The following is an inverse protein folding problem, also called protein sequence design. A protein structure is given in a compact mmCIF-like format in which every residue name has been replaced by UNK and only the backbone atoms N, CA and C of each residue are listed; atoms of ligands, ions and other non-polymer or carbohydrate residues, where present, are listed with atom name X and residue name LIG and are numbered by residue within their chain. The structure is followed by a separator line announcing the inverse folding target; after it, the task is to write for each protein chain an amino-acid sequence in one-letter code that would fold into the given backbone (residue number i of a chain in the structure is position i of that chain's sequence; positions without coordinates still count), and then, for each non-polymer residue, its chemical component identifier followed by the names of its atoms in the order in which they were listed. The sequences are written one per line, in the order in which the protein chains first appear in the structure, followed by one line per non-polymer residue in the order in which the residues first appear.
data_IF_555677330399
#
_entry.id   IF_555677330399
#
_cell.length_a   1.000
_cell.length_b   1.000
_cell.length_c   1.000
_cell.angle_alpha   90.00
_cell.angle_beta   90.00
_cell.angle_gamma   90.00
#
_symmetry.space_group_name_H-M   'P 1'
#
loop_
_entity.id
_entity.type
_entity.pdbx_description
1 polymer ?
#
# COMPACT_ATOMS: atom_id res chain seq x y z
N UNK A 1 -9.39 26.29 6.31
CA UNK A 1 -8.78 26.09 7.13
C UNK A 1 -7.31 25.22 6.64
N UNK A 2 -5.98 25.65 7.08
CA UNK A 2 -4.70 25.01 7.08
C UNK A 2 -4.84 24.40 8.57
N UNK A 3 -4.67 23.22 8.48
CA UNK A 3 -4.20 22.04 9.77
C UNK A 3 -3.26 21.59 10.22
N UNK A 4 -2.27 21.82 9.03
CA UNK A 4 -0.72 21.31 9.40
C UNK A 4 -0.22 21.31 8.01
N UNK A 5 1.23 20.72 7.57
CA UNK A 5 2.16 20.97 6.55
C UNK A 5 2.26 19.29 6.36
N UNK A 6 2.42 19.34 4.88
CA UNK A 6 2.64 17.76 4.07
C UNK A 6 4.16 17.63 4.32
N UNK A 7 4.59 16.68 4.58
CA UNK A 7 5.84 16.09 4.92
C UNK A 7 6.11 15.13 3.73
N UNK A 8 5.34 15.38 2.84
CA UNK A 8 5.69 14.74 1.44
C UNK A 8 5.99 15.93 0.40
N UNK A 9 5.94 17.18 0.38
CA UNK A 9 5.82 17.88 -0.62
C UNK A 9 6.27 19.49 -0.21
N UNK A 10 6.05 19.33 1.37
CA UNK A 10 6.17 20.92 2.42
C UNK A 10 5.43 21.93 2.06
N UNK A 11 4.32 21.59 1.32
CA UNK A 11 3.15 22.45 1.08
C UNK A 11 1.83 22.44 2.15
N UNK A 12 1.01 23.11 2.23
CA UNK A 12 0.04 23.42 3.78
C UNK A 12 -1.01 22.58 3.38
N UNK A 13 -1.34 21.62 4.43
CA UNK A 13 -2.86 21.08 4.42
C UNK A 13 -3.98 21.49 4.87
N UNK A 14 -4.86 21.77 4.18
CA UNK A 14 -6.07 21.94 4.66
C UNK A 14 -7.15 20.40 5.05
N UNK A 15 -8.45 21.41 6.00
CA UNK A 15 -9.74 20.30 6.12
C UNK A 15 -10.78 20.75 5.58
N UNK A 16 -10.64 19.90 4.46
CA UNK A 16 -12.02 19.80 3.31
C UNK A 16 -13.85 19.64 3.92
N UNK A 17 -13.41 18.54 5.07
CA UNK A 17 -14.61 18.68 5.55
C UNK A 17 -14.41 18.03 7.02
N UNK A 18 -15.62 17.43 7.59
CA UNK A 18 -15.25 17.26 9.18
C UNK A 18 -15.12 15.39 9.43
N UNK A 19 -14.90 14.74 8.29
CA UNK A 19 -14.56 13.51 8.15
C UNK A 19 -13.27 13.18 8.72
N UNK A 20 -12.66 11.63 9.23
CA UNK A 20 -11.23 11.80 9.58
C UNK A 20 -10.74 11.56 8.09
N UNK A 21 -11.02 11.62 7.02
CA UNK A 21 -10.23 11.55 5.56
C UNK A 21 -10.32 12.94 4.94
N UNK A 22 -10.94 13.78 5.52
CA UNK A 22 -11.48 15.10 5.61
C UNK A 22 -10.06 16.27 5.27
N UNK A 23 -8.71 15.78 4.81
CA UNK A 23 -7.55 16.05 5.18
C UNK A 23 -6.89 16.35 4.11
N UNK A 24 -6.60 17.38 3.18
CA UNK A 24 -5.66 16.92 1.68
C UNK A 24 -4.62 18.37 1.90
N UNK A 25 -3.43 17.91 1.47
CA UNK A 25 -2.82 19.23 1.12
C UNK A 25 -2.93 19.84 -0.38
N UNK A 26 -2.88 20.99 -0.07
CA UNK A 26 -3.35 21.70 -1.28
C UNK A 26 -2.41 21.61 -2.03
N UNK A 27 -1.32 21.05 -2.98
CA UNK A 27 -0.46 21.13 -3.54
C UNK A 27 -0.36 19.38 -3.93
N UNK A 28 0.17 18.03 -3.70
CA UNK A 28 0.45 17.19 -4.02
C UNK A 28 -1.06 16.29 -3.39
N UNK A 29 -2.28 16.76 -3.32
CA UNK A 29 -3.53 15.85 -2.45
C UNK A 29 -3.53 15.43 -1.81
N UNK A 30 -1.83 14.68 -1.30
CA UNK A 30 -1.99 13.36 -0.10
C UNK A 30 -3.36 13.90 0.97
N UNK A 31 -3.88 12.53 1.61
CA UNK A 31 -4.54 12.31 2.46
C UNK A 31 -3.62 11.67 3.48
N UNK A 32 -3.81 11.57 4.98
CA UNK A 32 -3.29 11.52 5.84
C UNK A 32 -2.66 10.12 5.86
N UNK A 33 -3.20 8.76 4.86
CA UNK A 33 -2.51 7.81 4.78
C UNK A 33 -1.40 7.84 4.30
N UNK A 34 -1.10 8.53 2.94
CA UNK A 34 -0.44 8.69 2.39
C UNK A 34 0.93 9.60 3.29
N UNK A 35 0.62 10.65 3.73
CA UNK A 35 1.65 11.52 4.64
C UNK A 35 2.10 10.49 5.76
N UNK A 36 1.64 9.73 6.76
CA UNK A 36 2.23 8.29 7.79
C UNK A 36 2.65 7.70 6.60
N UNK A 37 2.54 6.88 5.95
CA UNK A 37 3.53 6.43 5.15
C UNK A 37 5.05 6.83 4.72
N UNK A 38 4.85 8.06 4.15
CA UNK A 38 5.64 8.91 4.03
C UNK A 38 7.08 9.29 5.62
N UNK A 39 6.15 9.17 6.33
CA UNK A 39 6.54 9.15 7.83
C UNK A 39 7.34 8.11 8.28
N UNK A 40 6.71 6.98 8.13
CA UNK A 40 7.95 5.58 8.82
C UNK A 40 8.55 6.02 7.20
N UNK A 41 8.79 6.21 6.29
CA UNK A 41 10.07 5.91 4.91
C UNK A 41 11.07 6.96 5.67
N UNK A 42 10.67 8.29 5.97
CA UNK A 42 11.74 9.10 6.42
C UNK A 42 12.42 9.11 7.65
N UNK A 43 12.25 7.78 8.53
CA UNK A 43 11.89 7.62 9.63
C UNK A 43 13.52 6.36 9.82
N UNK A 44 13.36 5.96 8.17
CA UNK A 44 14.34 5.13 7.98
C UNK A 44 15.55 5.44 7.41
N UNK A 45 15.67 6.80 7.37
CA UNK A 45 17.11 7.07 6.57
C UNK A 45 17.19 6.43 5.33
N UNK A 46 16.90 6.31 4.56
CA UNK A 46 17.42 6.03 3.28
C UNK A 46 18.13 6.61 2.58
N UNK A 47 19.12 5.78 2.25
CA UNK A 47 19.70 6.50 0.85
C UNK A 47 18.79 6.98 -0.61
N UNK A 48 19.06 8.03 -1.20
CA UNK A 48 18.38 8.35 -2.64
C UNK A 48 18.67 7.30 -3.53
N UNK A 49 19.62 6.51 -3.38
CA UNK A 49 19.82 5.20 -4.41
C UNK A 49 19.47 3.65 -4.21
N UNK A 50 18.37 3.96 -3.30
CA UNK A 50 17.91 2.35 -2.89
C UNK A 50 17.02 2.42 -3.73
N UNK A 51 16.61 0.78 -4.28
CA UNK A 51 16.07 0.66 -5.33
C UNK A 51 14.41 0.26 -4.22
N UNK A 52 13.31 1.45 -4.94
CA UNK A 52 12.39 1.65 -4.63
C UNK A 52 11.30 0.60 -5.59
N UNK A 53 10.15 0.14 -5.00
CA UNK A 53 8.72 -0.12 -5.77
C UNK A 53 7.79 0.14 -5.31
N UNK A 54 7.12 0.77 -6.11
CA UNK A 54 5.77 1.12 -5.69
C UNK A 54 4.50 1.01 -6.31
N UNK A 55 3.61 0.00 -5.46
CA UNK A 55 2.69 -0.63 -6.39
C UNK A 55 1.31 0.11 -6.96
N UNK A 56 1.91 1.54 -7.16
CA UNK A 56 0.68 2.24 -8.03
C UNK A 56 1.66 3.36 -8.59
N UNK A 57 0.84 4.25 -10.29
CA UNK A 57 1.63 4.90 -11.05
C UNK A 57 1.42 6.27 -10.38
N UNK A 58 0.36 6.21 -9.40
CA UNK A 58 -0.50 8.21 -9.14
C UNK A 58 -0.40 8.15 -7.84
N UNK A 59 -1.01 9.59 -7.62
CA UNK A 59 -1.33 9.84 -6.00
C UNK A 59 -0.31 10.67 -5.27
N UNK A 60 0.15 10.99 -4.22
CA UNK A 60 0.87 11.41 -3.09
C UNK A 60 2.06 11.08 -2.95
N UNK A 61 1.86 9.79 -2.92
CA UNK A 61 3.31 9.08 -2.49
C UNK A 61 4.02 8.55 -3.53
N UNK A 62 3.59 8.07 -4.46
CA UNK A 62 4.16 7.88 -6.06
C UNK A 62 4.91 9.31 -6.25
N UNK A 63 4.12 10.77 -5.75
CA UNK A 63 5.29 11.81 -6.87
C UNK A 63 6.30 11.90 -5.71
N UNK A 64 6.06 11.70 -4.19
CA UNK A 64 6.99 11.93 -3.52
C UNK A 64 8.29 10.86 -3.65
N UNK A 65 7.71 9.45 -3.68
CA UNK A 65 8.94 8.31 -4.16
C UNK A 65 9.73 8.82 -5.23
N UNK A 66 8.98 8.92 -6.39
CA UNK A 66 9.57 9.38 -7.52
C UNK A 66 10.57 10.78 -7.38
N UNK A 67 10.17 11.59 -6.68
CA UNK A 67 11.06 12.87 -6.43
C UNK A 67 12.13 12.33 -5.44
N UNK A 68 12.56 11.40 -4.60
CA UNK A 68 13.74 11.15 -3.69
C UNK A 68 14.41 9.92 -3.49
N UNK A 69 14.06 9.02 -4.55
CA UNK A 69 14.70 8.11 -5.03
C UNK A 69 15.29 7.83 -6.63
N UNK A 70 16.05 7.75 -7.05
CA UNK A 70 16.79 7.73 -8.46
C UNK A 70 16.38 6.29 -9.02
N UNK A 71 16.58 5.30 -8.29
CA UNK A 71 15.66 4.13 -8.23
C UNK A 71 14.92 3.61 -8.00
N UNK A 72 13.38 4.49 -8.87
CA UNK A 72 12.31 4.17 -9.04
C UNK A 72 11.66 3.43 -9.82
N UNK A 73 10.95 1.92 -9.11
CA UNK A 73 9.87 1.59 -10.57
C UNK A 73 8.45 1.70 -9.99
N UNK A 74 7.63 1.02 -10.86
CA UNK A 74 6.10 1.38 -10.68
C UNK A 74 5.09 0.72 -11.41
N UNK A 75 4.21 -0.26 -11.15
CA UNK A 75 3.34 -0.78 -11.83
C UNK A 75 1.93 -0.10 -10.98
N UNK A 76 0.77 -0.60 -11.85
CA UNK A 76 -0.59 -0.78 -11.79
C UNK A 76 -0.89 -2.61 -12.31
N UNK A 77 -2.43 -2.58 -11.56
CA UNK A 77 -3.31 -3.68 -12.36
C UNK A 77 -3.81 -3.07 -12.73
N UNK A 78 -4.61 -3.57 -13.65
CA UNK A 78 -5.57 -3.50 -15.26
C UNK A 78 -6.19 -4.80 -15.05
N UNK A 79 -7.38 -5.57 -15.25
CA UNK A 79 -8.28 -6.33 -15.19
C UNK A 79 -8.09 -6.63 -16.89
N UNK A 80 -8.60 -5.39 -17.85
CA UNK A 80 -8.11 -5.82 -18.89
C UNK A 80 -6.91 -6.20 -19.53
N UNK A 81 -6.05 -6.17 -18.81
CA UNK A 81 -4.42 -6.30 -19.30
C UNK A 81 -3.33 -7.46 -18.59
N UNK A 82 -2.71 -8.20 -19.79
CA UNK A 82 -2.18 -9.29 -19.14
C UNK A 82 -0.85 -8.79 -18.01
N UNK A 83 -0.26 -9.10 -17.26
CA UNK A 83 0.51 -8.85 -16.51
C UNK A 83 1.77 -9.06 -17.11
N UNK A 84 3.09 -7.93 -17.24
CA UNK A 84 3.65 -7.73 -18.30
C UNK A 84 3.59 -7.10 -19.57
N UNK A 85 2.71 -6.28 -19.82
CA UNK A 85 2.03 -5.96 -21.12
C UNK A 85 1.60 -4.53 -20.57
N UNK A 86 1.72 -3.55 -21.54
CA UNK A 86 1.94 -2.04 -21.13
C UNK A 86 0.23 -1.18 -21.18
N UNK A 87 -0.32 -0.38 -20.35
CA UNK A 87 -1.74 0.10 -20.70
C UNK A 87 -1.12 1.69 -20.06
N UNK A 88 -1.26 2.77 -21.32
CA UNK A 88 -0.79 3.99 -20.76
C UNK A 88 0.37 4.37 -20.40
N UNK A 89 1.38 3.91 -20.82
CA UNK A 89 2.28 3.59 -20.42
C UNK A 89 2.93 3.48 -19.42
N UNK A 90 2.02 2.33 -17.80
CA UNK A 90 2.55 1.78 -17.39
C UNK A 90 2.14 0.26 -17.24
N UNK A 91 3.52 -0.57 -17.05
CA UNK A 91 3.27 -1.89 -16.98
C UNK A 91 2.43 -2.57 -16.22
N UNK A 92 1.46 -3.51 -16.06
CA UNK A 92 0.26 -4.15 -15.81
C UNK A 92 1.16 -5.03 -15.06
N UNK A 93 1.15 -5.48 -13.37
CA UNK A 93 1.61 -6.37 -12.66
C UNK A 93 0.42 -7.13 -11.60
N UNK A 94 0.15 -8.07 -11.50
CA UNK A 94 -0.59 -9.13 -10.74
C UNK A 94 0.59 -8.74 -9.52
N UNK A 95 0.26 -8.69 -8.18
CA UNK A 95 1.00 -8.70 -6.86
C UNK A 95 1.25 -10.05 -6.78
N UNK A 96 0.20 -11.00 -6.84
CA UNK A 96 0.37 -12.31 -6.52
C UNK A 96 1.28 -13.28 -7.48
N UNK A 97 1.72 -12.63 -8.60
CA UNK A 97 2.45 -12.84 -9.78
C UNK A 97 3.56 -11.79 -10.30
N UNK A 98 4.47 -11.56 -9.47
CA UNK A 98 5.72 -10.23 -9.55
C UNK A 98 6.16 -10.85 -11.10
N UNK A 99 6.29 -9.92 -12.53
CA UNK A 99 7.10 -10.72 -13.46
C UNK A 99 8.79 -9.45 -13.06
N UNK A 100 8.81 -9.89 -11.73
CA UNK A 100 10.28 -8.98 -11.71
C UNK A 100 11.33 -10.16 -10.45
N UNK A 101 12.42 -9.68 -10.79
CA UNK A 101 13.98 -10.30 -10.32
C UNK A 101 13.66 -10.82 -8.43
N UNK A 102 13.85 -12.21 -8.21
CA UNK A 102 14.65 -11.94 -6.70
C UNK A 102 15.66 -11.16 -6.25
N UNK A 103 15.14 -10.26 -4.75
CA UNK A 103 16.20 -9.68 -4.13
C UNK A 103 16.47 -8.28 -4.96
N UNK A 104 15.65 -7.87 -5.87
CA UNK A 104 15.85 -6.50 -6.58
C UNK A 104 15.35 -5.24 -5.62
N UNK A 105 14.74 -5.24 -4.64
CA UNK A 105 14.05 -4.21 -4.19
C UNK A 105 14.87 -3.90 -2.85
N UNK A 106 14.98 -3.08 -2.05
CA UNK A 106 15.34 -2.65 -0.83
C UNK A 106 13.77 -2.20 0.06
N UNK A 107 13.40 -1.24 -0.91
CA UNK A 107 11.91 -0.91 -0.24
C UNK A 107 10.41 -1.59 -1.05
N UNK A 108 9.58 -1.67 -1.01
CA UNK A 108 8.40 -1.74 -1.75
C UNK A 108 7.39 -1.31 -0.56
N UNK A 109 6.20 -0.24 -1.71
CA UNK A 109 5.02 0.29 -0.77
C UNK A 109 4.30 0.20 -1.44
N UNK A 110 3.08 0.08 -0.95
CA UNK A 110 1.84 0.55 -1.30
C UNK A 110 -0.01 0.68 -0.53
N UNK A 111 -0.87 1.74 -0.80
CA UNK A 111 -1.39 1.61 0.29
C UNK A 111 -3.27 1.51 -0.35
N UNK A 112 -3.92 0.98 0.51
CA UNK A 112 -5.14 0.27 0.25
C UNK A 112 -5.30 -0.74 -1.40
N UNK A 113 -4.30 -1.89 -1.01
CA UNK A 113 -4.57 -2.24 -2.29
C UNK A 113 -4.49 -3.83 -2.06
N UNK A 114 -4.26 -4.46 -0.57
CA UNK A 114 -4.24 -5.94 -0.19
C UNK A 114 -4.93 -6.48 0.29
N UNK A 115 -6.23 -5.79 0.62
CA UNK A 115 -7.48 -5.73 0.95
C UNK A 115 -8.59 -6.28 -0.32
N UNK A 116 -7.61 -5.99 -1.43
CA UNK A 116 -8.78 -6.19 -2.98
C UNK A 116 -7.75 -7.39 -3.19
N UNK A 117 -6.71 -8.31 -3.06
CA UNK A 117 -6.29 -8.92 -3.52
C UNK A 117 -6.56 -10.32 -3.38
N UNK A 118 -6.74 -11.04 -4.49
CA UNK A 118 -7.83 -12.71 -3.83
C UNK A 118 -6.83 -13.42 -3.17
N UNK A 119 -5.50 -14.06 -3.08
CA UNK A 119 -4.53 -14.45 -2.59
C UNK A 119 -3.45 -14.02 -1.84
N UNK A 120 -3.61 -13.03 -0.80
CA UNK A 120 -2.78 -12.23 -0.25
C UNK A 120 -1.68 -12.67 0.63
N UNK A 121 -1.86 -13.65 0.85
CA UNK A 121 -0.56 -14.68 1.26
C UNK A 121 0.70 -15.28 0.27
N UNK A 122 0.13 -14.96 -1.08
CA UNK A 122 0.72 -15.25 -2.56
C UNK A 122 1.78 -13.59 -2.91
N UNK A 123 0.40 -12.86 -2.57
CA UNK A 123 1.19 -11.65 -3.13
C UNK A 123 2.27 -10.58 -1.81
N UNK A 124 1.77 -11.21 -0.51
CA UNK A 124 3.08 -11.07 0.44
C UNK A 124 4.41 -11.98 -0.02
N UNK A 125 4.54 -13.17 -0.40
CA UNK A 125 5.53 -13.87 -0.26
C UNK A 125 5.81 -13.06 -1.89
N UNK A 126 5.28 -13.01 -2.92
CA UNK A 126 5.93 -12.19 -3.85
C UNK A 126 6.86 -10.97 -3.47
N UNK A 127 5.89 -10.33 -2.86
CA UNK A 127 6.37 -9.00 -2.27
C UNK A 127 7.79 -9.32 -1.20
N UNK A 128 8.21 -10.03 -0.82
CA UNK A 128 9.06 -10.98 0.20
C UNK A 128 10.78 -11.65 -1.18
N UNK A 129 9.70 -12.24 -2.11
CA UNK A 129 10.94 -12.58 -2.97
C UNK A 129 11.60 -11.60 -3.92
N UNK A 130 11.20 -10.30 -4.18
CA UNK A 130 11.90 -9.06 -4.44
C UNK A 130 12.12 -8.29 -3.75
N UNK A 131 12.26 -8.15 -2.40
CA UNK A 131 12.52 -7.37 -1.58
C UNK A 131 14.02 -8.34 -1.18
N UNK A 132 15.53 -7.71 -1.29
CA UNK A 132 17.09 -7.59 -0.65
C UNK A 132 16.16 -8.24 0.68
N UNK A 133 17.51 -8.91 0.79
CA UNK A 133 17.61 -9.38 2.84
C UNK A 133 17.67 -8.10 3.58
N UNK A 134 16.76 -7.59 4.56
CA UNK A 134 17.19 -6.46 5.71
C UNK A 134 16.08 -5.74 4.15
N UNK A 135 15.22 -5.77 3.43
CA UNK A 135 14.62 -5.24 2.35
C UNK A 135 12.89 -4.80 3.35
N UNK A 136 12.46 -3.56 2.96
CA UNK A 136 10.99 -3.23 4.02
C UNK A 136 9.75 -3.33 2.71
N UNK A 137 8.65 -3.66 3.55
CA UNK A 137 7.54 -3.38 2.76
C UNK A 137 6.73 -2.69 3.92
N UNK A 138 6.70 -1.61 3.16
CA UNK A 138 5.80 -0.63 3.79
C UNK A 138 4.33 0.17 3.64
N UNK A 139 3.34 -0.40 4.30
CA UNK A 139 2.13 -0.22 3.22
C UNK A 139 0.74 -0.01 4.49
N UNK A 140 -0.23 0.37 3.98
CA UNK A 140 -1.57 0.55 4.51
C UNK A 140 -2.54 -0.49 3.71
N UNK A 141 -3.47 -1.22 4.86
CA UNK A 141 -4.72 -1.67 4.08
C UNK A 141 -6.04 -0.96 5.49
N UNK A 142 -7.17 -0.95 4.77
CA UNK A 142 -8.38 -0.82 5.98
C UNK A 142 -7.97 -1.80 7.01
N UNK A 143 -7.36 -1.28 7.90
CA UNK A 143 -7.83 -1.95 9.35
C UNK A 143 -8.48 -2.15 10.27
N UNK A 144 -9.30 -2.43 10.19
CA UNK A 144 -10.36 -3.20 11.57
C UNK A 144 -9.95 -2.86 12.66
N UNK A 145 -10.31 -2.81 14.10
CA UNK A 145 -10.31 -2.93 15.61
C UNK A 145 -10.29 -4.41 15.84
N UNK A 146 -10.33 -5.12 15.11
CA UNK A 146 -10.65 -6.93 15.25
C UNK A 146 -9.05 -7.35 15.17
N UNK A 147 -9.35 -8.69 16.26
CA UNK A 147 -8.26 -9.24 16.38
C UNK A 147 -7.70 -10.04 15.60
N UNK A 148 -8.99 -10.89 14.29
CA UNK A 148 -8.69 -11.55 13.31
C UNK A 148 -9.52 -10.77 12.32
N UNK A 149 -8.80 -11.46 11.00
CA UNK A 149 -9.32 -10.83 9.31
C UNK A 149 -10.27 -11.48 9.37
N UNK A 150 -11.25 -10.92 8.58
CA UNK A 150 -13.03 -11.58 8.09
C UNK A 150 -12.17 -11.40 6.86
N UNK A 151 -12.26 -12.34 6.42
CA UNK A 151 -12.59 -13.53 4.97
C UNK A 151 -14.35 -12.87 4.58
N UNK A 152 -13.94 -12.04 3.55
CA UNK A 152 -15.85 -11.68 2.76
C UNK A 152 -15.69 -12.57 1.72
N UNK A 153 -15.25 -12.99 0.75
CA UNK A 153 -14.93 -13.99 -0.08
C UNK A 153 -13.66 -14.23 -0.65
N UNK A 154 -13.75 -15.65 -1.32
CA UNK A 154 -12.61 -16.25 -2.02
C UNK A 154 -12.76 -16.76 -3.68
N UNK A 155 -12.12 -16.56 -4.16
CA UNK A 155 -11.47 -16.59 -5.74
C UNK A 155 -10.99 -18.45 -6.03
N UNK A 156 -12.16 -19.00 -6.21
CA UNK A 156 -12.28 -20.52 -6.93
C UNK A 156 -11.17 -20.66 -7.91
N UNK A 157 -10.67 -22.12 -8.02
CA UNK A 157 -9.55 -22.16 -9.86
C UNK A 157 -10.51 -21.62 -10.74
N UNK A 158 -11.99 -22.01 -10.92
CA UNK A 158 -12.03 -21.36 -11.94
C UNK A 158 -12.50 -20.09 -12.11
N UNK A 159 -12.33 -18.90 -11.77
CA UNK A 159 -11.78 -17.91 -11.55
C UNK A 159 -13.08 -17.03 -10.56
N UNK A 160 -14.53 -18.12 -10.18
CA UNK A 160 -15.20 -17.43 -9.56
C UNK A 160 -15.25 -16.80 -8.28
N UNK A 161 -16.42 -15.86 -7.87
CA UNK A 161 -15.52 -15.58 -6.86
C UNK A 161 -16.94 -16.07 -5.83
N UNK A 162 -16.54 -16.88 -4.67
CA UNK A 162 -17.39 -17.47 -3.42
C UNK A 162 -17.50 -16.22 -2.73
N UNK A 163 -18.70 -15.51 -2.48
CA UNK A 163 -19.21 -14.17 -1.43
C UNK A 163 -19.74 -15.49 -0.14
N UNK A 164 -18.85 -15.09 1.10
CA UNK A 164 -19.46 -15.67 2.38
C UNK A 164 -20.19 -14.55 3.12
N UNK A 165 -20.02 -13.62 3.17
CA UNK A 165 -20.34 -11.85 3.62
C UNK A 165 -21.20 -11.34 2.09
N UNK A 166 -21.87 -10.33 2.59
CA UNK A 166 -22.18 -9.23 2.06
C UNK A 166 -21.05 -8.49 1.19
N UNK A 167 -21.02 -8.58 -0.46
CA UNK A 167 -19.96 -8.00 -1.06
C UNK A 167 -19.41 -6.44 -0.65
N UNK A 168 -18.15 -6.12 -0.53
CA UNK A 168 -17.66 -5.11 -0.09
C UNK A 168 -17.15 -4.32 -1.08
N UNK A 169 -17.27 -3.21 -1.56
CA UNK A 169 -16.39 -2.52 -2.31
C UNK A 169 -16.05 -1.19 -2.16
N UNK A 170 -14.41 -0.68 -2.74
CA UNK A 170 -13.64 0.70 -2.03
C UNK A 170 -13.94 0.99 -3.24
N UNK A 171 -12.89 2.08 -3.69
CA UNK A 171 -12.52 2.68 -4.63
C UNK A 171 -11.19 3.00 -5.46
N UNK A 172 -10.72 3.24 -6.52
CA UNK A 172 -9.92 3.60 -7.01
C UNK A 172 -9.61 4.54 -7.83
N UNK A 173 -8.56 4.94 -8.57
CA UNK A 173 -8.41 5.79 -9.50
C UNK A 173 -8.86 5.20 -10.85
N UNK A 174 -8.50 3.87 -11.14
CA UNK A 174 -8.76 3.15 -12.44
C UNK A 174 -10.20 3.44 -12.82
N UNK A 175 -11.18 2.40 -12.22
CA UNK A 175 -12.47 1.78 -11.95
C UNK A 175 -13.28 3.22 -11.62
N UNK A 176 -12.71 3.45 -10.32
CA UNK A 176 -13.64 4.73 -9.84
C UNK A 176 -14.31 4.07 -8.48
N UNK A 177 -15.43 4.94 -8.24
CA UNK A 177 -15.52 4.60 -6.67
C UNK A 177 -16.63 3.22 -6.61
N UNK A 178 -16.91 2.21 -5.65
CA UNK A 178 -17.79 1.45 -5.19
C UNK A 178 -17.69 0.25 -6.09
N UNK A 179 -16.19 0.20 -7.20
CA UNK A 179 -16.11 -0.77 -8.05
C UNK A 179 -15.17 -1.89 -7.83
N UNK A 180 -14.55 -1.79 -6.75
CA UNK A 180 -13.52 -2.69 -6.47
C UNK A 180 -13.71 -3.55 -5.04
N UNK A 181 -13.54 -4.67 -5.36
CA UNK A 181 -14.03 -5.55 -4.31
C UNK A 181 -13.07 -5.97 -3.42
N UNK A 182 -13.09 -5.80 -2.09
CA UNK A 182 -12.72 -5.97 -0.62
C UNK A 182 -12.92 -7.78 -0.81
N UNK A 183 -11.97 -8.38 -0.74
CA UNK A 183 -11.86 -10.05 -0.46
C UNK A 183 -11.57 -10.30 1.33
N UNK A 184 -11.03 -9.04 2.02
CA UNK A 184 -11.30 -9.04 3.73
C UNK A 184 -11.10 -7.99 4.20
N UNK A 185 -11.62 -7.84 5.29
CA UNK A 185 -11.18 -6.51 6.40
C UNK A 185 -10.13 -6.72 6.86
N UNK A 186 -8.98 -6.39 6.92
CA UNK A 186 -7.77 -6.92 8.03
C UNK A 186 -8.15 -6.96 9.39
N UNK A 187 -7.89 -7.38 10.06
CA UNK A 187 -7.04 -7.71 11.59
C UNK A 187 -6.03 -7.57 11.81
N UNK A 188 -5.56 -7.17 13.29
CA UNK A 188 -4.44 -7.34 13.30
C UNK A 188 -3.33 -8.60 13.16
N UNK A 189 -4.08 -9.66 13.13
CA UNK A 189 -3.56 -11.07 12.62
C UNK A 189 -2.67 -10.73 11.32
N UNK A 190 -3.05 -9.63 10.60
CA UNK A 190 -2.32 -9.22 9.75
C UNK A 190 -0.84 -9.40 9.78
N UNK A 191 -0.10 -9.28 11.25
CA UNK A 191 1.58 -9.37 11.41
C UNK A 191 1.88 -10.92 11.49
N UNK A 192 0.50 -11.74 12.02
CA UNK A 192 1.11 -13.32 11.42
C UNK A 192 1.18 -13.72 10.10
N UNK A 193 0.41 -13.55 9.62
CA UNK A 193 0.15 -13.19 7.74
C UNK A 193 1.23 -12.93 7.10
N UNK A 194 1.93 -11.74 7.67
CA UNK A 194 3.36 -11.42 7.35
C UNK A 194 4.83 -12.27 7.70
N UNK A 195 4.22 -12.37 8.98
CA UNK A 195 5.47 -13.25 9.34
C UNK A 195 5.55 -15.02 8.72
N UNK A 196 3.98 -15.46 8.57
CA UNK A 196 4.21 -16.89 7.77
C UNK A 196 4.72 -16.82 6.35
N UNK A 197 5.23 -15.61 5.61
CA UNK A 197 5.35 -14.92 4.64
C UNK A 197 7.15 -14.31 4.36
N UNK A 198 7.40 -14.68 5.81
CA UNK A 198 9.12 -14.74 5.58
C UNK A 198 9.63 -13.06 6.13
N UNK A 199 8.38 -12.62 6.98
CA UNK A 199 8.84 -11.04 7.25
C UNK A 199 8.98 -10.84 9.22
N UNK A 200 9.62 -10.11 9.31
CA UNK A 200 9.68 -9.45 10.80
C UNK A 200 8.40 -8.54 10.67
N UNK A 201 7.05 -8.18 11.31
CA UNK A 201 6.30 -7.25 11.10
C UNK A 201 5.61 -6.98 12.10
N UNK A 202 5.21 -5.55 12.12
CA UNK A 202 4.76 -5.00 13.40
C UNK A 202 3.50 -3.91 12.55
N UNK A 203 2.45 -3.24 13.33
CA UNK A 203 1.77 -2.06 13.12
C UNK A 203 2.01 -0.70 13.68
N UNK A 204 2.40 0.37 13.17
CA UNK A 204 2.87 1.04 13.37
C UNK A 204 1.88 2.39 13.44
N UNK A 205 1.16 2.70 14.78
CA UNK A 205 0.21 3.90 14.88
C UNK A 205 0.55 5.27 15.53
N UNK A 206 0.89 5.97 13.69
CA UNK A 206 1.34 7.30 13.48
C UNK A 206 0.34 8.61 13.79
N UNK A 207 0.71 9.38 14.81
CA UNK A 207 0.40 10.66 15.00
C UNK A 207 1.03 11.85 14.71
N UNK A 208 1.28 12.67 14.29
CA UNK A 208 1.51 14.39 13.77
C UNK A 208 1.02 15.16 13.56
N UNK A 209 0.42 16.14 14.55
CA UNK A 209 -0.71 17.03 14.57
C UNK A 209 0.17 17.95 13.31
N UNK A 210 1.53 17.93 13.03
CA UNK A 210 1.97 19.42 12.16
C UNK A 210 1.95 18.57 10.96
N UNK A 211 1.74 17.34 10.76
CA UNK A 211 1.42 16.73 9.40
C UNK A 211 0.14 15.93 9.41
N UNK A 212 -0.89 16.34 10.44
CA UNK A 212 -2.41 16.15 10.09
C UNK A 212 -2.18 15.13 10.14
N UNK A 213 -1.91 13.87 11.08
CA UNK A 213 -1.96 12.52 10.89
C UNK A 213 -2.80 12.47 11.96
N UNK A 214 -3.69 11.92 11.91
CA UNK A 214 -4.45 10.99 13.61
C UNK A 214 -5.14 9.35 12.93
N UNK A 215 -4.10 8.68 14.44
CA UNK A 215 -4.57 7.43 14.60
C UNK A 215 -4.17 6.70 13.57
N UNK A 216 -3.62 6.91 12.11
CA UNK A 216 -3.27 6.23 11.38
C UNK A 216 -2.42 4.90 11.49
N UNK A 217 -2.87 3.67 11.16
CA UNK A 217 -2.17 2.55 11.34
C UNK A 217 -1.25 2.34 9.82
N UNK A 218 0.42 1.96 10.08
CA UNK A 218 0.70 1.63 8.96
C UNK A 218 1.60 0.66 9.18
N UNK A 219 1.08 -0.94 8.04
CA UNK A 219 1.87 -1.75 8.30
C UNK A 219 3.61 -1.52 7.90
N UNK A 220 4.57 -2.12 8.96
CA UNK A 220 6.26 -2.09 8.65
C UNK A 220 6.64 -3.48 8.79
N UNK A 221 6.48 -3.98 7.63
CA UNK A 221 7.29 -5.74 7.46
C UNK A 221 8.96 -5.27 7.07
N UNK A 222 9.47 -6.06 7.57
CA UNK A 222 11.39 -6.01 7.32
C UNK A 222 11.59 -7.66 6.76
N UNK A 223 11.89 -8.14 5.62
CA UNK A 223 12.18 -9.26 4.75
C UNK A 223 13.47 -9.96 6.11
N UNK A 224 13.47 -10.91 6.54
CA UNK A 224 14.58 -11.57 7.17
C UNK A 224 15.33 -12.17 6.58
N UNK A 225 16.42 -12.68 6.78
CA UNK A 225 17.59 -13.45 6.54
C UNK A 225 16.85 -14.76 6.84
N UNK A 226 16.39 -15.94 5.74
CA UNK A 226 16.28 -17.64 6.30
C UNK A 226 17.81 -17.81 6.41
#
# INVERSE_FOLDING_TARGET
MIVGSCNLCGFPVIKINKDNFGTRCINCKSTKIHRAVGFVIKSLNFSDRIFVYELSSRGALYKYLKSQFKNFYYSEYFDDVPPGLIKNSIVCQDVQHLLLNDESFDLVTSTEVFEHVPNDKKGFREVCRILKTNGYFIFTVPLSDNLTTVERCYQKPDGTIEHILDPEYHGDRIRGRGQVLAFRNYGSDIVERLKDCGFSAEIRNINCDRNSINNQKVIVAKKISI
#
